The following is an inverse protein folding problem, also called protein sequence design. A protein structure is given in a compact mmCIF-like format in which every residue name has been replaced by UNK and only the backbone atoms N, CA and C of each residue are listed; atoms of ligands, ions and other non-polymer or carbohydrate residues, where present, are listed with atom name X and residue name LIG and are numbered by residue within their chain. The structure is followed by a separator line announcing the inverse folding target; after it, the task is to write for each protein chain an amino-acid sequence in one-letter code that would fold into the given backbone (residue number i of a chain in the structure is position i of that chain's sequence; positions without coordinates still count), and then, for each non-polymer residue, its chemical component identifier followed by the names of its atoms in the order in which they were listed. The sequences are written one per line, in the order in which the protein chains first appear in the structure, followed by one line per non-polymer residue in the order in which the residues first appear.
data_IF_986363054832
#
_entry.id   IF_986363054832
#
_cell.length_a   1.000
_cell.length_b   1.000
_cell.length_c   1.000
_cell.angle_alpha   90.00
_cell.angle_beta   90.00
_cell.angle_gamma   90.00
#
_symmetry.space_group_name_H-M   'P 1'
#
loop_
_entity.id
_entity.type
_entity.pdbx_description
1 polymer ?
#
# COMPACT_ATOMS: atom_id res chain seq x y z
N UNK A 1 -0.96 -4.40 31.25
CA UNK A 1 -1.66 -4.68 30.26
C UNK A 1 -1.63 -3.74 29.10
N UNK A 2 -1.02 -4.21 27.66
CA UNK A 2 -1.68 -2.84 26.63
C UNK A 2 -2.84 -3.04 26.52
N UNK A 3 -3.26 -1.34 26.27
CA UNK A 3 -3.91 -0.96 25.58
C UNK A 3 -3.91 -1.22 24.21
N UNK A 4 -5.49 -1.15 23.41
CA UNK A 4 -5.39 -1.48 22.19
C UNK A 4 -6.48 -0.70 21.77
N UNK A 5 -6.16 0.22 20.53
CA UNK A 5 -7.35 0.49 19.72
C UNK A 5 -7.32 -0.54 18.26
N UNK A 6 -8.46 -1.10 17.93
CA UNK A 6 -8.75 -1.23 16.98
C UNK A 6 -9.29 -0.38 15.32
N UNK A 7 -8.68 -0.43 14.49
CA UNK A 7 -9.25 0.62 13.46
C UNK A 7 -9.51 -0.22 12.43
N UNK A 8 -11.25 0.29 11.86
CA UNK A 8 -12.32 -0.57 10.55
C UNK A 8 -13.10 -1.57 12.20
N UNK A 9 -14.17 -1.23 11.72
CA UNK A 9 -15.38 -1.90 12.37
C UNK A 9 -16.15 -2.79 11.20
N UNK A 10 -15.17 -3.66 10.48
CA UNK A 10 -15.33 -4.70 9.32
C UNK A 10 -15.08 -6.02 10.06
N UNK A 11 -15.54 -7.15 8.98
CA UNK A 11 -14.81 -8.31 9.41
C UNK A 11 -14.12 -8.99 10.02
N UNK A 12 -12.51 -8.20 9.24
CA UNK A 12 -11.40 -8.31 10.05
C UNK A 12 -11.02 -8.16 11.43
N UNK A 13 -12.05 -6.85 11.55
CA UNK A 13 -12.04 -6.80 12.84
C UNK A 13 -12.77 -8.33 13.79
N UNK A 14 -13.84 -8.27 13.41
CA UNK A 14 -14.21 -9.93 14.25
C UNK A 14 -13.76 -11.14 14.16
N UNK A 15 -13.06 -11.39 12.82
CA UNK A 15 -11.94 -12.04 12.88
C UNK A 15 -10.83 -12.18 14.28
N UNK A 16 -10.25 -10.66 13.98
CA UNK A 16 -9.45 -10.42 15.23
C UNK A 16 -9.44 -10.65 16.60
N UNK A 17 -11.06 -10.48 16.97
CA UNK A 17 -11.71 -9.99 18.11
C UNK A 17 -11.48 -11.91 18.33
N UNK A 18 -11.94 -12.67 17.73
CA UNK A 18 -12.25 -14.12 17.81
C UNK A 18 -10.76 -14.60 17.59
N UNK A 19 -10.04 -14.58 17.08
CA UNK A 19 -9.07 -15.41 16.76
C UNK A 19 -7.74 -15.16 17.83
N UNK A 20 -7.56 -13.70 18.33
CA UNK A 20 -6.23 -13.04 18.89
C UNK A 20 -6.66 -12.39 20.03
N UNK A 21 -8.16 -11.58 19.79
CA UNK A 21 -7.97 -9.91 20.40
C UNK A 21 -8.61 -10.23 22.00
N UNK A 22 -7.55 -11.31 22.35
CA UNK A 22 -7.45 -10.83 24.11
C UNK A 22 -5.93 -10.61 24.53
N UNK A 23 -4.85 -11.94 23.57
CA UNK A 23 -3.78 -11.88 24.21
C UNK A 23 -2.59 -10.93 23.79
N UNK A 24 -2.70 -10.25 23.36
CA UNK A 24 -2.02 -8.55 22.93
C UNK A 24 -2.61 -8.13 24.03
N UNK A 25 -3.64 -7.52 24.16
CA UNK A 25 -3.67 -6.40 25.81
C UNK A 25 -5.57 -6.14 25.64
N UNK A 26 -5.76 -5.51 25.98
CA UNK A 26 -7.38 -4.93 26.13
C UNK A 26 -7.51 -3.94 25.37
N UNK A 27 -8.76 -4.27 24.66
CA UNK A 27 -9.72 -3.39 23.60
C UNK A 27 -10.44 -2.64 24.04
N UNK A 28 -9.81 -1.44 24.30
CA UNK A 28 -10.27 -0.28 25.00
C UNK A 28 -10.87 1.11 23.68
N UNK A 29 -11.03 0.34 22.42
CA UNK A 29 -12.51 1.04 21.55
C UNK A 29 -12.03 0.45 19.69
N UNK A 30 -13.17 -0.04 18.90
CA UNK A 30 -13.07 0.82 17.91
C UNK A 30 -12.96 1.53 17.02
N UNK A 31 -12.37 1.90 16.11
CA UNK A 31 -12.58 2.99 15.34
C UNK A 31 -13.15 2.46 14.17
N UNK A 32 -13.77 3.50 13.44
CA UNK A 32 -14.12 3.42 11.99
C UNK A 32 -14.55 4.74 11.52
N UNK A 33 -14.40 5.20 10.46
CA UNK A 33 -14.40 6.39 9.18
C UNK A 33 -15.71 6.07 9.05
N UNK A 34 -16.46 5.88 8.66
CA UNK A 34 -18.12 5.59 8.67
C UNK A 34 -18.79 6.02 9.82
N UNK A 35 -19.51 7.14 9.76
CA UNK A 35 -20.19 7.82 11.09
C UNK A 35 -21.70 7.23 11.66
N UNK A 36 -22.01 6.38 9.94
CA UNK A 36 -22.93 5.67 10.72
C UNK A 36 -22.69 4.31 11.74
N UNK A 37 -21.55 3.71 12.01
CA UNK A 37 -21.26 3.14 12.96
C UNK A 37 -20.48 3.66 14.00
N UNK A 38 -21.06 4.59 14.56
CA UNK A 38 -20.36 5.41 15.29
C UNK A 38 -21.55 5.09 16.40
N UNK A 39 -21.13 5.15 18.05
CA UNK A 39 -22.03 4.55 18.82
C UNK A 39 -23.25 3.29 19.15
N UNK A 40 -22.15 2.64 18.13
CA UNK A 40 -22.95 0.82 17.64
C UNK A 40 -21.71 0.52 18.39
N UNK A 41 -22.28 -0.97 19.17
CA UNK A 41 -21.71 -2.27 19.61
C UNK A 41 -21.25 -2.98 18.25
N UNK A 42 -19.52 -3.47 18.40
CA UNK A 42 -19.55 -4.28 17.79
C UNK A 42 -18.43 -5.50 18.77
N UNK A 43 -19.39 -6.69 18.72
CA UNK A 43 -18.32 -7.86 19.44
C UNK A 43 -18.48 -7.01 21.27
N UNK A 44 -19.47 -6.26 21.68
CA UNK A 44 -19.17 -5.45 23.21
C UNK A 44 -18.58 -4.34 23.22
N UNK A 45 -17.75 -4.04 22.28
CA UNK A 45 -16.82 -3.20 21.91
C UNK A 45 -17.28 -1.50 21.08
N UNK A 46 -17.72 -0.40 21.77
CA UNK A 46 -17.90 0.89 20.79
C UNK A 46 -17.19 0.96 20.26
N UNK A 47 -18.02 1.49 18.95
CA UNK A 47 -17.38 1.54 17.61
C UNK A 47 -17.20 3.38 17.73
N UNK A 48 -16.31 4.03 17.58
CA UNK A 48 -15.81 5.52 18.02
C UNK A 48 -15.58 6.24 16.83
N UNK A 49 -15.69 7.71 16.86
CA UNK A 49 -14.80 8.57 15.63
C UNK A 49 -12.98 8.21 16.20
N UNK A 50 -12.70 8.38 14.97
CA UNK A 50 -11.01 8.50 14.99
C UNK A 50 -10.30 9.33 16.03
N UNK A 51 -11.33 10.22 16.36
CA UNK A 51 -10.97 11.23 17.86
C UNK A 51 -10.50 10.87 18.83
N UNK A 52 -10.69 10.06 18.91
CA UNK A 52 -10.28 8.91 20.30
C UNK A 52 -8.87 8.21 20.27
N UNK A 53 -7.80 8.63 18.74
CA UNK A 53 -6.75 8.36 19.06
C UNK A 53 -5.77 8.90 20.03
N UNK A 54 -6.66 10.65 19.91
CA UNK A 54 -5.89 11.97 20.93
C UNK A 54 -6.29 12.11 21.62
N UNK A 55 -7.20 11.53 22.77
CA UNK A 55 -8.21 11.76 24.00
C UNK A 55 -7.59 10.21 24.52
N UNK A 56 -7.55 9.46 23.97
CA UNK A 56 -6.92 8.49 24.84
C UNK A 56 -5.44 7.67 24.76
N UNK A 57 -5.30 7.79 26.13
CA UNK A 57 -3.79 6.59 26.42
C UNK A 57 -4.12 5.34 25.54
N UNK A 58 -3.04 5.13 24.39
CA UNK A 58 -3.32 3.67 23.99
C UNK A 58 -1.52 2.76 23.72
N UNK A 59 -1.46 1.32 24.02
CA UNK A 59 0.02 1.30 23.35
C UNK A 59 0.00 0.80 22.07
N UNK A 60 -0.95 0.10 21.22
CA UNK A 60 -1.20 -0.43 20.06
C UNK A 60 -2.24 0.22 19.40
N UNK A 61 -2.43 0.40 17.88
CA UNK A 61 -3.15 0.82 17.19
C UNK A 61 -3.16 0.04 15.80
N UNK A 62 -4.28 -1.34 15.87
CA UNK A 62 -4.51 -2.13 15.03
C UNK A 62 -5.27 -1.82 14.18
N UNK A 63 -4.87 -2.05 12.80
CA UNK A 63 -5.62 -1.82 11.53
C UNK A 63 -6.00 -3.03 11.43
N UNK A 64 -7.75 -3.50 11.43
CA UNK A 64 -8.36 -4.13 11.33
C UNK A 64 -9.49 -4.35 9.68
N UNK A 65 -8.54 -3.68 8.69
CA UNK A 65 -9.17 -3.70 7.10
C UNK A 65 -8.05 -4.53 6.31
N UNK A 66 -9.33 -4.34 5.03
CA UNK A 66 -8.77 -4.92 3.98
C UNK A 66 -7.66 -4.37 3.14
N UNK A 67 -7.26 -2.93 3.42
CA UNK A 67 -6.35 -2.02 2.19
C UNK A 67 -6.23 -1.09 3.50
N UNK A 68 -5.19 -1.06 4.35
CA UNK A 68 -4.67 -0.63 5.13
C UNK A 68 -4.35 0.86 5.05
N UNK A 69 -3.76 1.07 3.46
CA UNK A 69 -2.59 2.05 3.25
C UNK A 69 -2.89 4.03 2.81
N UNK A 70 -4.43 3.85 2.92
CA UNK A 70 -5.51 5.18 2.74
C UNK A 70 -5.08 5.63 4.40
N UNK A 71 -5.35 4.44 5.33
CA UNK A 71 -5.46 4.87 6.73
C UNK A 71 -4.62 5.36 7.28
N UNK A 72 -3.04 4.30 6.89
CA UNK A 72 -1.73 4.40 7.29
C UNK A 72 -1.39 6.25 7.12
N UNK A 73 -1.42 6.33 5.77
CA UNK A 73 -1.20 7.78 5.24
C UNK A 73 -2.26 8.72 6.16
N UNK A 74 -3.01 8.53 6.47
CA UNK A 74 -4.35 9.73 7.38
C UNK A 74 -3.42 9.45 8.59
N UNK A 75 -2.93 7.91 9.51
CA UNK A 75 -2.71 7.88 11.08
C UNK A 75 -0.90 9.03 10.56
N UNK A 76 -0.36 8.92 9.75
CA UNK A 76 0.94 9.50 9.82
C UNK A 76 0.94 10.67 9.46
N UNK A 77 0.22 11.40 8.96
CA UNK A 77 -0.27 12.67 8.67
C UNK A 77 -0.74 13.49 9.86
N UNK A 78 -1.65 12.78 10.90
CA UNK A 78 -2.13 13.33 12.16
C UNK A 78 -0.82 13.14 12.82
N UNK A 79 0.51 12.23 13.08
CA UNK A 79 1.65 12.46 13.57
C UNK A 79 1.24 11.54 14.52
N UNK A 80 0.26 10.26 13.96
CA UNK A 80 0.21 9.16 14.81
C UNK A 80 1.66 8.42 14.95
N UNK A 81 2.44 7.77 16.12
CA UNK A 81 3.57 7.13 16.43
C UNK A 81 3.28 5.97 15.45
N UNK A 82 4.45 5.93 14.19
CA UNK A 82 4.60 4.66 13.23
C UNK A 82 4.66 3.54 14.35
N UNK A 83 5.66 3.61 15.34
CA UNK A 83 5.98 2.16 16.65
C UNK A 83 4.76 1.25 17.19
N UNK A 84 3.42 2.33 17.23
CA UNK A 84 2.19 1.83 18.12
C UNK A 84 1.44 1.18 16.59
N UNK A 85 1.72 1.44 15.61
CA UNK A 85 0.83 0.70 14.46
C UNK A 85 1.19 -0.49 14.18
N UNK A 86 0.12 -0.86 13.91
CA UNK A 86 0.44 -2.51 13.31
C UNK A 86 -0.51 -2.32 12.68
N UNK A 87 -0.27 -3.84 11.50
CA UNK A 87 -1.50 -4.20 10.35
C UNK A 87 -1.51 -6.02 10.87
N UNK A 88 -3.02 -6.22 10.64
CA UNK A 88 -3.31 -7.01 11.48
C UNK A 88 -3.58 -7.92 9.52
N UNK A 89 -3.23 -9.55 9.44
CA UNK A 89 -3.33 -10.18 8.69
C UNK A 89 -4.40 -11.09 8.62
N UNK A 90 -5.63 -11.02 8.12
CA UNK A 90 -6.55 -11.80 8.30
C UNK A 90 -6.44 -13.20 7.84
N UNK A 91 -5.43 -13.16 7.07
CA UNK A 91 -5.39 -14.88 5.98
C UNK A 91 -4.46 -15.66 7.03
N UNK A 92 -3.68 -15.25 7.27
CA UNK A 92 -2.61 -15.80 8.61
C UNK A 92 -2.59 -15.63 9.51
N UNK A 93 -3.44 -15.08 10.10
CA UNK A 93 -3.83 -14.19 11.26
C UNK A 93 -2.56 -13.71 12.25
N UNK A 94 -1.62 -13.09 11.44
CA UNK A 94 -0.38 -12.49 12.04
C UNK A 94 -0.57 -10.86 12.02
N UNK A 95 0.16 -10.48 13.16
CA UNK A 95 0.10 -8.69 13.22
C UNK A 95 1.45 -7.99 13.35
N UNK A 96 1.45 -7.77 12.53
CA UNK A 96 2.98 -7.00 11.67
C UNK A 96 3.06 -5.52 12.40
N UNK A 97 4.40 -5.00 12.67
CA UNK A 97 4.18 -3.78 13.52
C UNK A 97 4.70 -3.03 12.14
N UNK A 98 4.18 -2.12 11.77
CA UNK A 98 4.26 -0.85 10.95
C UNK A 98 5.85 -0.62 10.35
N UNK A 99 6.43 -0.76 12.18
CA UNK A 99 8.07 -0.09 11.99
C UNK A 99 8.73 -1.43 11.49
N UNK A 100 8.40 -2.31 11.21
CA UNK A 100 9.48 -2.97 10.63
C UNK A 100 8.76 -3.31 9.15
N UNK A 101 7.77 -2.57 8.07
CA UNK A 101 7.49 -3.25 6.94
C UNK A 101 7.19 -1.87 6.18
N UNK A 102 7.44 -0.99 7.42
CA UNK A 102 7.37 0.51 6.45
C UNK A 102 7.77 1.07 4.91
N UNK A 103 9.13 0.27 5.39
CA UNK A 103 9.87 0.86 3.68
C UNK A 103 9.56 0.07 2.74
N UNK A 104 9.03 -1.10 3.03
CA UNK A 104 8.68 -2.06 2.00
C UNK A 104 7.08 -1.65 1.71
N UNK A 105 6.21 -1.21 2.65
CA UNK A 105 4.98 -0.05 2.77
C UNK A 105 5.27 0.90 1.30
N UNK A 106 6.11 1.91 1.53
CA UNK A 106 6.39 2.77 0.96
C UNK A 106 7.04 2.12 -0.62
N UNK A 107 7.76 1.47 -0.60
CA UNK A 107 8.16 0.85 -1.63
C UNK A 107 7.33 0.10 -2.77
N UNK A 108 6.09 -0.10 -2.07
CA UNK A 108 4.73 -0.47 -3.09
C UNK A 108 3.75 0.71 -3.51
N UNK A 109 3.73 1.59 -2.38
CA UNK A 109 2.86 3.19 -2.77
C UNK A 109 3.58 3.85 -4.05
N UNK A 110 4.52 3.71 -3.93
CA UNK A 110 5.37 4.47 -5.03
C UNK A 110 5.84 3.59 -6.14
N UNK A 111 5.56 2.05 -6.10
CA UNK A 111 5.50 1.24 -7.61
C UNK A 111 4.05 1.55 -7.92
N UNK A 112 2.62 1.52 -7.11
CA UNK A 112 1.76 1.21 -7.49
C UNK A 112 1.11 3.10 -7.97
N UNK A 113 1.62 3.84 -7.37
CA UNK A 113 1.34 5.11 -7.64
C UNK A 113 2.17 5.24 -9.13
N UNK A 114 3.38 4.30 -9.65
CA UNK A 114 3.88 4.60 -10.92
C UNK A 114 3.66 3.66 -11.93
N UNK A 115 3.18 3.31 -11.60
CA UNK A 115 2.25 1.40 -12.59
C UNK A 115 1.47 2.38 -13.66
N UNK A 116 1.97 2.26 -15.15
CA UNK A 116 0.78 2.49 -15.97
C UNK A 116 0.39 0.79 -16.62
N UNK A 117 -0.86 0.94 -16.47
CA UNK A 117 -1.61 -0.33 -16.77
C UNK A 117 -1.77 -0.17 -18.20
N UNK A 118 -1.25 -1.12 -18.64
CA UNK A 118 -1.45 -1.75 -20.49
C UNK A 118 -0.88 -0.77 -21.09
N UNK A 119 0.24 -1.46 -21.73
CA UNK A 119 0.87 -0.93 -22.96
C UNK A 119 -0.12 -1.34 -24.00
N UNK A 120 -1.37 -0.70 -24.58
CA UNK A 120 -0.88 -0.32 -25.90
C UNK A 120 0.19 0.73 -26.53
N UNK A 121 1.03 0.97 -27.73
CA UNK A 121 1.99 2.05 -27.98
C UNK A 121 1.02 3.58 -28.08
N UNK A 122 -0.42 3.41 -28.52
CA UNK A 122 -1.25 4.18 -28.70
C UNK A 122 -1.24 5.05 -26.58
N UNK A 123 -1.60 4.46 -25.82
CA UNK A 123 -1.63 4.97 -24.31
C UNK A 123 -0.23 5.36 -24.27
N UNK A 124 0.85 4.80 -24.41
CA UNK A 124 1.69 5.81 -23.46
C UNK A 124 2.42 6.71 -24.61
N UNK A 125 1.54 7.35 -26.07
CA UNK A 125 1.71 8.68 -26.60
C UNK A 125 0.47 9.64 -25.44
N UNK A 126 -0.37 9.14 -24.75
CA UNK A 126 -1.36 9.70 -23.85
C UNK A 126 -0.68 10.25 -22.52
N UNK A 127 -0.14 9.14 -21.91
CA UNK A 127 0.98 9.35 -20.76
C UNK A 127 2.82 10.59 -20.95
N UNK A 128 2.82 10.84 -22.25
CA UNK A 128 3.38 11.63 -22.82
C UNK A 128 3.10 12.83 -22.70
N UNK A 129 1.35 13.13 -23.47
CA UNK A 129 1.08 14.07 -23.85
C UNK A 129 0.61 14.92 -21.71
N UNK A 130 0.42 14.02 -21.15
CA UNK A 130 0.17 14.21 -19.75
C UNK A 130 1.18 14.69 -19.16
N UNK A 131 2.29 14.62 -19.48
CA UNK A 131 3.52 14.70 -19.12
C UNK A 131 3.91 14.03 -17.58
N UNK A 132 3.59 12.56 -17.74
CA UNK A 132 3.83 11.80 -16.79
C UNK A 132 5.02 11.30 -16.75
N UNK A 133 6.11 11.94 -17.60
CA UNK A 133 7.55 11.20 -17.56
C UNK A 133 8.63 12.77 -17.23
N UNK A 134 7.85 13.42 -16.39
CA UNK A 134 8.26 15.16 -16.16
C UNK A 134 9.66 14.67 -15.03
N UNK A 135 10.49 14.76 -14.55
CA UNK A 135 11.48 14.27 -13.49
C UNK A 135 11.31 12.55 -13.61
N UNK A 136 10.88 11.75 -14.91
CA UNK A 136 11.48 10.30 -14.83
C UNK A 136 12.84 10.47 -15.05
N UNK A 137 14.07 9.43 -14.60
CA UNK A 137 15.37 8.93 -14.78
C UNK A 137 15.06 7.85 -15.47
N UNK A 138 14.38 6.51 -15.02
CA UNK A 138 14.51 5.48 -15.31
C UNK A 138 12.72 4.80 -15.63
N UNK A 139 12.55 3.53 -17.02
CA UNK A 139 11.41 3.32 -16.82
C UNK A 139 11.86 1.92 -17.26
N UNK A 140 11.06 1.11 -16.10
CA UNK A 140 11.78 -0.25 -16.18
C UNK A 140 9.65 -1.21 -16.68
N UNK A 141 9.80 -1.32 -17.68
CA UNK A 141 9.30 -2.60 -18.27
C UNK A 141 9.08 -3.82 -18.09
N UNK A 142 7.72 -4.09 -17.75
CA UNK A 142 7.40 -5.36 -16.56
C UNK A 142 6.76 -5.92 -17.98
N UNK A 143 6.91 -7.10 -18.65
CA UNK A 143 6.33 -7.78 -20.05
C UNK A 143 7.98 -8.92 -20.32
N UNK A 144 7.38 -9.28 -21.61
CA UNK A 144 8.32 -10.03 -22.62
C UNK A 144 9.46 -9.22 -22.83
N UNK A 145 10.51 -9.69 -23.75
CA UNK A 145 11.50 -9.23 -24.04
C UNK A 145 11.16 -8.10 -25.52
N UNK A 146 10.06 -8.57 -26.22
CA UNK A 146 9.60 -7.68 -27.22
C UNK A 146 8.80 -6.42 -26.54
N UNK A 147 7.90 -6.32 -25.28
CA UNK A 147 7.54 -5.28 -24.68
C UNK A 147 8.62 -4.28 -24.28
N UNK A 148 9.88 -4.78 -24.34
CA UNK A 148 11.08 -4.12 -24.01
C UNK A 148 11.13 -2.97 -24.69
N UNK A 149 11.99 -4.25 -25.98
CA UNK A 149 12.55 -3.46 -26.89
C UNK A 149 11.13 -2.47 -27.86
N UNK A 150 9.83 -2.61 -27.88
CA UNK A 150 8.86 -1.29 -28.01
C UNK A 150 9.23 -0.45 -27.23
N UNK A 151 9.10 -0.04 -26.44
CA UNK A 151 9.48 0.50 -25.58
C UNK A 151 10.48 1.74 -25.17
N UNK A 152 11.66 0.53 -24.92
CA UNK A 152 12.90 1.34 -25.60
C UNK A 152 13.14 2.15 -26.78
N UNK A 153 12.57 1.28 -27.88
CA UNK A 153 12.55 1.99 -29.24
C UNK A 153 11.30 3.29 -29.42
N UNK A 154 10.42 3.39 -28.49
CA UNK A 154 10.07 4.48 -28.35
C UNK A 154 10.73 5.22 -27.57
N UNK A 155 10.66 5.09 -26.31
CA UNK A 155 11.87 6.60 -26.02
C UNK A 155 13.10 6.80 -26.76
N UNK A 156 13.89 5.93 -27.39
CA UNK A 156 14.47 6.65 -28.33
C UNK A 156 14.14 7.16 -29.33
N UNK A 157 13.10 7.12 -30.22
CA UNK A 157 12.88 7.82 -31.43
C UNK A 157 12.63 9.00 -30.50
N UNK A 158 11.82 9.71 -29.34
CA UNK A 158 11.65 10.75 -29.13
C UNK A 158 12.95 11.71 -28.75
N UNK A 159 14.59 10.97 -28.41
CA UNK A 159 15.00 11.63 -28.26
C UNK A 159 15.05 12.06 -26.49
N UNK A 160 14.79 11.00 -25.92
CA UNK A 160 14.31 11.72 -24.10
C UNK A 160 15.28 11.16 -23.07
N UNK A 161 16.44 11.56 -22.97
CA UNK A 161 17.25 11.02 -22.00
C UNK A 161 16.58 10.35 -20.42
N UNK A 162 16.33 9.35 -20.75
CA UNK A 162 15.57 7.98 -20.21
C UNK A 162 16.18 6.90 -20.14
N UNK A 163 16.88 6.38 -18.93
CA UNK A 163 17.03 4.78 -18.99
C UNK A 163 16.02 4.02 -19.21
N UNK A 164 15.58 3.23 -20.12
CA UNK A 164 14.65 2.25 -19.82
C UNK A 164 15.38 0.68 -19.69
N UNK A 165 14.85 -0.01 -18.61
CA UNK A 165 15.39 -1.18 -17.72
C UNK A 165 14.09 -2.45 -17.91
N UNK A 166 14.85 -3.69 -18.12
CA UNK A 166 13.13 -4.85 -18.14
C UNK A 166 13.52 -5.21 -16.75
N UNK A 167 12.29 -5.56 -16.55
CA UNK A 167 11.53 -5.39 -15.04
C UNK A 167 11.88 -6.87 -14.62
N UNK A 168 11.97 -7.94 -15.66
CA UNK A 168 12.19 -9.14 -15.15
C UNK A 168 13.24 -10.01 -14.58
N UNK A 169 14.43 -9.29 -13.99
CA UNK A 169 15.39 -9.58 -13.21
C UNK A 169 15.57 -9.11 -12.23
N UNK A 170 16.25 -9.83 -11.53
CA UNK A 170 16.38 -9.37 -10.10
C UNK A 170 17.57 -7.92 -9.71
N UNK A 171 18.09 -7.78 -10.85
CA UNK A 171 18.80 -6.57 -11.60
C UNK A 171 18.39 -5.05 -10.81
N UNK A 172 17.12 -4.88 -10.86
CA UNK A 172 16.79 -3.47 -9.99
C UNK A 172 17.10 -3.19 -9.09
N UNK A 173 18.33 -2.41 -8.65
CA UNK A 173 18.98 -1.56 -7.67
C UNK A 173 18.50 -0.98 -6.63
N UNK A 174 17.16 -1.32 -6.14
CA UNK A 174 16.06 -0.12 -5.51
C UNK A 174 14.85 0.51 -6.32
N UNK A 175 13.68 0.67 -6.14
CA UNK A 175 13.01 1.35 -6.22
C UNK A 175 13.12 2.83 -5.98
N UNK A 176 12.67 3.56 -7.13
CA UNK A 176 13.24 5.25 -6.97
C UNK A 176 12.21 6.07 -6.98
N UNK A 177 12.31 6.82 -6.38
CA UNK A 177 10.60 8.19 -6.50
C UNK A 177 10.79 8.43 -8.27
N UNK A 178 11.74 8.73 -8.57
CA UNK A 178 11.67 8.74 -10.42
C UNK A 178 12.26 7.62 -10.82
N UNK A 179 11.36 7.11 -10.58
CA UNK A 179 10.74 5.52 -11.75
C UNK A 179 9.82 5.69 -11.97
N UNK A 180 9.91 5.21 -13.49
CA UNK A 180 8.13 4.34 -13.85
C UNK A 180 7.99 3.26 -14.44
N UNK A 181 6.76 2.60 -14.00
CA UNK A 181 6.78 1.23 -13.88
C UNK A 181 5.77 1.04 -15.08
N UNK A 182 5.91 0.32 -16.23
CA UNK A 182 5.39 -0.26 -17.30
C UNK A 182 4.92 -1.38 -17.51
N UNK A 183 3.66 -1.87 -16.90
CA UNK A 183 3.44 -3.40 -17.21
C UNK A 183 2.45 -3.48 -18.27
N UNK A 184 3.38 -4.06 -19.41
CA UNK A 184 2.72 -4.72 -20.68
C UNK A 184 2.41 -5.96 -20.56
N UNK A 185 1.80 -6.86 -19.76
CA UNK A 185 1.39 -8.27 -19.01
C UNK A 185 0.04 -7.93 -19.19
N UNK A 186 -0.54 -8.91 -19.92
CA UNK A 186 -2.46 -9.07 -19.75
C UNK A 186 -2.78 -9.53 -18.42
N UNK A 187 -1.99 -10.06 -17.70
CA UNK A 187 -2.18 -10.15 -16.42
C UNK A 187 -1.18 -9.36 -15.09
N UNK A 188 -1.37 -8.13 -15.63
CA UNK A 188 -0.71 -7.13 -14.62
C UNK A 188 -0.80 -6.88 -12.76
N UNK A 189 -2.05 -7.97 -12.63
CA UNK A 189 -2.39 -8.11 -11.08
C UNK A 189 -1.43 -9.29 -10.65
N UNK A 190 -1.34 -9.98 -11.21
CA UNK A 190 -0.43 -11.26 -11.17
C UNK A 190 1.23 -10.84 -11.15
N UNK A 191 1.65 -9.82 -11.81
CA UNK A 191 3.22 -9.50 -11.80
C UNK A 191 3.19 -8.25 -10.71
N UNK A 192 2.17 -7.44 -10.50
CA UNK A 192 2.02 -6.55 -8.92
C UNK A 192 2.20 -7.42 -7.99
N UNK A 193 1.55 -8.69 -7.70
CA UNK A 193 1.62 -9.41 -6.56
C UNK A 193 3.12 -10.40 -6.57
N UNK A 194 4.43 -10.51 -7.46
CA UNK A 194 5.21 -10.66 -7.88
C UNK A 194 6.33 -9.71 -7.30
N UNK A 195 6.19 -8.56 -7.76
CA UNK A 195 7.25 -7.79 -7.25
C UNK A 195 6.31 -7.02 -5.99
N UNK A 196 5.45 -6.96 -5.22
CA UNK A 196 5.08 -6.66 -3.79
C UNK A 196 5.52 -7.73 -2.93
N UNK A 197 6.24 -8.86 -3.29
CA UNK A 197 6.26 -9.90 -2.56
C UNK A 197 7.76 -10.14 -1.98
N UNK A 198 8.68 -9.04 -2.26
CA UNK A 198 10.16 -9.47 -1.57
C UNK A 198 10.48 -8.40 -0.42
#
# INVERSE_FOLDING_TARGET
MDKIILYGAGNYCDIYISSEGIKYGEIIGIIDSNPQKWNTLKNGYSVCAPDIIDSHEYGKLILTVRQPDLIIDMLLHKNVNKSKLFIYNAEDHKLLPLSLIYDDYIKRKIFRKNAVRQVKTELLMETFREEEYTNVERVIVIGSNENFELIKEFFEMLNWDITVLPGGNEEINGIRETDKYVFCSENYRGDLKKFGKN
#
